data_IF_596677453837
#
_entry.id   IF_596677453837
#
_cell.length_a   1.000
_cell.length_b   1.000
_cell.length_c   1.000
_cell.angle_alpha   90.00
_cell.angle_beta   90.00
_cell.angle_gamma   90.00
#
_symmetry.space_group_name_H-M   'P 1'
#
loop_
_entity.id
_entity.type
_entity.pdbx_description
1 polymer ?
#
# COMPACT_ATOMS: atom_id res chain seq x y z
N UNK A 1 -29.45 -13.79 6.78
CA UNK A 1 -27.76 -13.31 7.45
C UNK A 1 -27.06 -12.61 6.50
N UNK A 2 -26.51 -11.25 6.76
CA UNK A 2 -25.42 -10.86 5.69
C UNK A 2 -24.01 -11.10 6.45
N UNK A 3 -23.03 -11.02 5.19
CA UNK A 3 -22.18 -11.54 5.66
C UNK A 3 -20.66 -11.14 4.80
N UNK A 4 -20.06 -10.09 5.37
CA UNK A 4 -19.37 -9.51 4.56
C UNK A 4 -17.86 -9.56 4.98
N UNK A 5 -17.38 -10.06 3.07
CA UNK A 5 -15.88 -10.33 3.49
C UNK A 5 -15.01 -9.51 2.70
N UNK A 6 -13.92 -9.35 2.76
CA UNK A 6 -13.19 -8.47 2.25
C UNK A 6 -11.53 -9.24 1.81
N UNK A 7 -11.75 -9.74 0.54
CA UNK A 7 -10.74 -9.97 -0.23
C UNK A 7 -9.50 -9.18 -0.60
N UNK A 8 -7.94 -9.26 -0.21
CA UNK A 8 -6.84 -7.95 -0.68
C UNK A 8 -5.57 -9.07 -1.14
N UNK A 9 -5.25 -8.60 -2.77
CA UNK A 9 -4.06 -9.29 -2.80
C UNK A 9 -3.05 -8.42 -3.81
N UNK A 10 -2.11 -8.35 -3.64
CA UNK A 10 -1.37 -7.18 -4.60
C UNK A 10 -1.63 -7.96 -5.82
N UNK A 11 -1.81 -8.24 -6.12
CA UNK A 11 -1.62 -9.85 -7.59
C UNK A 11 -3.14 -9.08 -8.15
N UNK A 12 -3.36 -9.04 -9.18
CA UNK A 12 -5.36 -8.47 -9.80
C UNK A 12 -5.91 -9.99 -10.18
N UNK A 13 -5.24 -11.03 -10.39
CA UNK A 13 -5.37 -12.42 -10.87
C UNK A 13 -5.57 -13.22 -9.57
N UNK A 14 -4.90 -12.80 -8.68
CA UNK A 14 -5.13 -13.48 -7.60
C UNK A 14 -6.56 -12.98 -6.82
N UNK A 15 -6.75 -11.41 -6.86
CA UNK A 15 -7.84 -11.15 -6.51
C UNK A 15 -9.43 -11.72 -7.08
N UNK A 16 -9.04 -11.65 -8.24
CA UNK A 16 -10.32 -12.62 -9.14
C UNK A 16 -10.36 -13.82 -8.72
N UNK A 17 -9.91 -14.47 -8.99
CA UNK A 17 -9.45 -16.12 -8.19
C UNK A 17 -9.82 -16.22 -6.78
N UNK A 18 -9.69 -15.52 -5.37
CA UNK A 18 -10.43 -15.24 -4.54
C UNK A 18 -12.20 -15.00 -4.61
N UNK A 19 -12.21 -13.81 -5.55
CA UNK A 19 -13.88 -14.05 -5.91
C UNK A 19 -14.42 -14.90 -6.26
N UNK A 20 -13.99 -15.80 -7.19
CA UNK A 20 -14.33 -16.88 -8.11
C UNK A 20 -14.64 -18.11 -6.95
N UNK A 21 -13.61 -18.25 -5.87
CA UNK A 21 -13.88 -19.31 -4.97
C UNK A 21 -14.88 -18.94 -3.98
N UNK A 22 -15.12 -17.60 -3.58
CA UNK A 22 -16.15 -17.14 -2.29
C UNK A 22 -17.66 -17.39 -3.18
N UNK A 23 -17.35 -16.88 -4.50
CA UNK A 23 -18.59 -17.16 -4.91
C UNK A 23 -19.29 -18.63 -5.17
N UNK A 24 -18.67 -19.24 -5.61
CA UNK A 24 -18.72 -20.93 -5.12
C UNK A 24 -19.20 -21.44 -4.21
N UNK A 25 -18.95 -21.34 -3.57
CA UNK A 25 -18.38 -21.58 -1.69
C UNK A 25 -19.84 -21.30 -1.22
N UNK A 26 -20.23 -19.78 -1.57
CA UNK A 26 -21.33 -19.29 -1.04
C UNK A 26 -22.84 -19.45 -1.95
N UNK A 27 -22.56 -19.57 -2.75
CA UNK A 27 -23.25 -20.64 -3.89
C UNK A 27 -23.85 -22.07 -3.71
N UNK A 28 -22.99 -23.15 -2.84
CA UNK A 28 -23.30 -24.23 -2.54
C UNK A 28 -24.33 -24.07 -1.26
N UNK A 29 -24.26 -23.19 -0.99
CA UNK A 29 -25.16 -22.57 0.34
C UNK A 29 -26.25 -21.83 0.32
N UNK A 30 -26.45 -21.87 -0.96
CA UNK A 30 -27.85 -20.84 -1.70
C UNK A 30 -27.14 -19.63 -1.54
N UNK A 31 -26.61 -19.07 -1.17
CA UNK A 31 -26.24 -17.40 -0.94
C UNK A 31 -26.45 -16.77 -1.98
N UNK A 32 -27.10 -15.66 -1.88
CA UNK A 32 -26.25 -14.20 -3.42
C UNK A 32 -25.11 -13.66 -2.75
N UNK A 33 -24.08 -13.48 -3.66
CA UNK A 33 -22.77 -12.94 -3.80
C UNK A 33 -22.79 -11.91 -4.34
N UNK A 34 -22.70 -10.72 -3.90
CA UNK A 34 -22.46 -9.73 -4.22
C UNK A 34 -21.00 -8.73 -4.02
N UNK A 35 -19.88 -8.15 -5.59
CA UNK A 35 -19.07 -7.72 -4.94
C UNK A 35 -18.92 -6.21 -5.13
N UNK A 36 -18.16 -5.43 -4.22
CA UNK A 36 -18.39 -4.31 -4.82
C UNK A 36 -17.10 -3.78 -4.30
N UNK A 37 -16.94 -2.18 -4.41
CA UNK A 37 -15.84 -1.28 -4.20
C UNK A 37 -14.30 -1.86 -4.07
N UNK A 38 -14.09 -2.44 -5.62
CA UNK A 38 -12.78 -2.88 -6.14
C UNK A 38 -11.98 -1.71 -5.93
N UNK A 39 -10.59 -2.13 -5.45
CA UNK A 39 -9.31 -0.84 -5.39
C UNK A 39 -8.75 -2.00 -5.92
N UNK A 40 -7.17 -1.26 -7.02
CA UNK A 40 -6.31 -2.33 -7.50
C UNK A 40 -4.76 -2.46 -6.84
N UNK A 41 -4.65 -3.47 -7.03
CA UNK A 41 -3.65 -4.05 -6.11
C UNK A 41 -2.02 -3.24 -6.72
N UNK A 42 -1.76 -2.88 -5.81
CA UNK A 42 -0.03 -2.48 -6.18
C UNK A 42 0.92 -3.63 -5.59
N UNK A 43 1.52 -4.48 -6.83
CA UNK A 43 2.51 -5.35 -6.28
C UNK A 43 3.70 -4.41 -6.57
N UNK A 44 4.73 -5.22 -5.40
CA UNK A 44 5.99 -4.33 -5.04
C UNK A 44 7.09 -4.34 -6.07
N UNK A 45 7.49 -3.52 -6.63
CA UNK A 45 9.01 -3.25 -7.30
C UNK A 45 10.58 -3.73 -6.69
N UNK A 46 10.48 -4.84 -6.73
CA UNK A 46 12.08 -5.06 -5.94
C UNK A 46 13.36 -4.47 -6.69
N UNK A 47 12.88 -3.89 -7.73
CA UNK A 47 13.97 -3.41 -8.63
C UNK A 47 13.81 -2.04 -8.74
N UNK A 48 12.59 -0.96 -7.88
CA UNK A 48 12.99 -0.07 -7.58
C UNK A 48 14.00 0.92 -7.61
N UNK A 49 14.26 1.85 -8.30
CA UNK A 49 15.17 2.89 -8.57
C UNK A 49 15.06 3.92 -7.48
N UNK A 50 13.60 4.39 -6.95
CA UNK A 50 13.34 5.36 -6.26
C UNK A 50 13.43 4.91 -4.39
N UNK A 51 13.38 3.85 -4.72
CA UNK A 51 13.23 2.67 -3.62
C UNK A 51 15.15 2.41 -3.09
N UNK A 52 15.80 2.38 -4.09
CA UNK A 52 17.37 2.21 -3.89
C UNK A 52 17.89 3.91 -3.51
N UNK A 53 17.35 4.53 -3.96
CA UNK A 53 17.87 6.21 -3.69
C UNK A 53 17.27 6.59 -2.35
N UNK A 54 16.27 6.05 -1.81
CA UNK A 54 15.64 6.49 -0.56
C UNK A 54 15.97 5.82 0.28
N UNK A 55 16.39 4.24 0.20
CA UNK A 55 17.70 3.76 1.52
C UNK A 55 18.97 4.27 1.46
N UNK A 56 19.40 4.82 0.58
CA UNK A 56 20.86 5.17 0.70
C UNK A 56 20.61 6.82 1.21
N UNK A 57 19.89 7.46 0.92
CA UNK A 57 19.63 8.90 1.56
C UNK A 57 19.24 8.78 2.95
N UNK A 58 18.50 7.65 3.04
CA UNK A 58 17.93 7.69 4.57
C UNK A 58 19.24 6.83 5.96
N UNK A 59 20.27 6.52 4.99
CA UNK A 59 20.82 5.54 5.89
C UNK A 59 22.03 6.62 6.25
N UNK A 60 22.69 7.69 4.90
CA UNK A 60 23.31 8.86 4.83
C UNK A 60 22.79 9.48 5.76
N UNK A 61 21.56 10.13 5.65
CA UNK A 61 21.30 11.18 6.84
C UNK A 61 20.93 10.75 8.46
N UNK A 62 20.74 9.51 8.77
CA UNK A 62 20.29 9.29 10.27
C UNK A 62 21.20 7.65 10.23
N UNK A 63 21.62 7.76 9.80
CA UNK A 63 23.02 6.48 10.00
C UNK A 63 22.44 5.47 10.50
N UNK A 64 21.09 5.10 10.09
CA UNK A 64 20.40 3.40 9.89
C UNK A 64 19.87 3.09 8.40
N UNK A 65 19.33 2.18 8.75
CA UNK A 65 18.79 1.79 7.65
C UNK A 65 16.80 1.70 7.65
N UNK A 66 16.58 2.24 6.57
CA UNK A 66 15.02 2.62 6.63
C UNK A 66 14.38 1.08 6.97
N UNK A 67 13.30 0.79 7.53
CA UNK A 67 12.13 -0.24 7.31
C UNK A 67 11.27 -0.06 6.29
N UNK A 68 12.07 -1.21 5.22
CA UNK A 68 10.99 -1.31 4.09
C UNK A 68 9.92 -2.41 4.04
N UNK A 69 8.52 -2.14 4.09
CA UNK A 69 7.74 -3.29 4.23
C UNK A 69 6.28 -2.95 3.31
N UNK A 70 5.80 -4.31 2.88
CA UNK A 70 5.00 -4.27 2.02
C UNK A 70 3.74 -4.38 2.94
N UNK A 71 2.28 -4.11 2.62
CA UNK A 71 1.35 -3.78 3.46
C UNK A 71 -0.04 -4.23 2.40
N UNK A 72 -0.87 -5.03 2.94
CA UNK A 72 -2.29 -5.32 2.01
C UNK A 72 -3.00 -4.00 2.10
N UNK A 73 -2.95 -2.67 1.53
CA UNK A 73 -3.93 -2.22 1.54
C UNK A 73 -4.07 -1.37 0.86
N UNK A 74 -5.30 -0.66 0.48
CA UNK A 74 -5.82 0.01 -0.49
C UNK A 74 -4.87 1.81 -0.42
N UNK A 75 -3.64 1.24 -1.76
CA UNK A 75 -2.87 2.81 -1.96
C UNK A 75 -3.11 3.59 -2.89
N UNK A 76 -2.92 4.60 -2.86
CA UNK A 76 -3.28 5.34 -3.81
C UNK A 76 -2.31 5.06 -4.80
N UNK A 77 -0.87 4.37 -4.63
CA UNK A 77 0.00 3.95 -5.52
C UNK A 77 -0.59 2.89 -6.42
N UNK A 78 -1.70 2.06 -5.83
CA UNK A 78 -2.14 1.06 -6.88
C UNK A 78 -3.06 1.53 -8.18
N UNK A 79 -4.11 2.93 -7.67
CA UNK A 79 -4.46 3.67 -8.91
C UNK A 79 -3.82 4.00 -9.65
N UNK A 80 -2.48 4.67 -9.18
CA UNK A 80 -1.81 5.65 -10.67
C UNK A 80 -0.97 4.61 -11.49
N UNK A 81 -0.52 3.37 -10.67
CA UNK A 81 0.40 2.36 -11.57
C UNK A 81 -0.24 1.72 -12.37
N UNK A 82 -2.02 1.26 -12.20
CA UNK A 82 -2.98 1.39 -12.99
C UNK A 82 -2.64 2.40 -14.25
N UNK A 83 -3.16 3.29 -14.16
CA UNK A 83 -3.24 4.34 -15.25
C UNK A 83 -2.16 4.59 -15.82
N UNK A 84 -0.85 4.64 -15.23
CA UNK A 84 0.57 4.41 -15.18
C UNK A 84 1.71 3.42 -15.16
N UNK A 85 1.17 2.65 -16.52
CA UNK A 85 2.20 1.14 -16.14
C UNK A 85 3.57 1.66 -16.28
N UNK A 86 4.26 0.85 -15.31
CA UNK A 86 5.86 1.06 -15.45
C UNK A 86 6.41 2.06 -14.49
N UNK A 87 5.38 2.81 -14.04
CA UNK A 87 5.32 4.26 -12.57
C UNK A 87 6.22 3.43 -11.70
N UNK A 88 7.14 4.24 -11.39
CA UNK A 88 8.23 3.79 -10.48
C UNK A 88 7.62 4.70 -9.12
N UNK A 89 7.20 3.87 -8.15
CA UNK A 89 6.65 4.63 -6.97
C UNK A 89 7.10 4.12 -5.85
N UNK A 90 6.92 5.06 -4.68
CA UNK A 90 7.08 4.59 -3.28
C UNK A 90 5.85 4.96 -2.24
N UNK A 91 5.66 4.71 -1.51
CA UNK A 91 4.78 5.39 -0.04
C UNK A 91 5.35 5.64 0.82
N UNK A 92 5.77 6.30 1.72
CA UNK A 92 6.07 7.02 3.24
C UNK A 92 5.38 7.92 3.32
N UNK A 93 5.54 8.07 4.94
CA UNK A 93 5.00 9.52 5.43
C UNK A 93 5.38 9.39 7.06
N UNK A 94 4.71 10.43 7.82
CA UNK A 94 5.10 10.48 9.15
C UNK A 94 4.58 8.97 9.95
N UNK A 95 5.11 9.07 11.00
CA UNK A 95 4.43 7.74 12.13
C UNK A 95 2.72 8.49 12.41
N UNK A 96 1.94 7.70 11.99
CA UNK A 96 0.43 7.79 12.34
C UNK A 96 0.08 6.38 13.07
N UNK A 97 -1.21 6.89 14.29
CA UNK A 97 -1.29 5.78 14.82
C UNK A 97 -2.84 5.91 14.67
N UNK A 98 -3.17 4.30 14.56
CA UNK A 98 -5.27 4.08 14.49
C UNK A 98 -5.71 4.90 13.25
N UNK A 99 -4.81 4.96 12.12
CA UNK A 99 -5.45 5.17 10.72
C UNK A 99 -6.74 4.75 10.75
N UNK A 100 -7.57 5.72 9.84
CA UNK A 100 -9.14 5.37 9.85
C UNK A 100 -10.10 5.43 11.39
N UNK A 101 -9.43 5.71 12.01
CA UNK A 101 -10.37 5.83 13.61
C UNK A 101 -10.50 6.82 14.59
N UNK A 102 -11.22 6.87 14.96
CA UNK A 102 -11.51 8.28 15.68
C UNK A 102 -10.45 8.82 16.77
N UNK A 103 -9.27 7.91 16.77
CA UNK A 103 -8.39 8.05 17.74
C UNK A 103 -7.30 8.52 17.02
N UNK A 104 -7.26 8.58 15.65
CA UNK A 104 -6.21 8.89 15.17
C UNK A 104 -5.72 10.02 15.16
N UNK A 105 -4.17 9.69 15.11
CA UNK A 105 -2.62 10.56 15.69
C UNK A 105 -1.63 10.63 14.56
N UNK A 106 -0.59 11.57 14.64
CA UNK A 106 0.04 11.95 14.07
C UNK A 106 1.14 11.87 14.67
N UNK A 107 2.25 11.41 14.88
CA UNK A 107 3.47 12.23 15.82
C UNK A 107 4.91 13.12 15.15
N UNK A 108 3.98 14.11 15.50
CA UNK A 108 4.04 15.59 15.25
C UNK A 108 5.85 15.79 15.19
N UNK A 109 6.77 15.48 15.77
CA UNK A 109 8.46 15.21 15.52
C UNK A 109 8.30 14.49 14.51
N UNK A 110 7.48 13.35 13.57
CA UNK A 110 8.28 12.83 13.02
C UNK A 110 7.64 13.70 11.42
N UNK A 111 7.08 14.61 11.50
CA UNK A 111 6.31 15.25 10.14
C UNK A 111 7.64 16.47 9.83
N UNK A 112 8.73 16.89 11.13
CA UNK A 112 9.56 17.83 9.93
C UNK A 112 10.63 16.58 9.56
N UNK A 113 11.14 15.67 10.10
CA UNK A 113 11.48 14.37 9.47
C UNK A 113 11.62 13.49 8.41
N UNK A 114 9.99 13.24 7.91
CA UNK A 114 9.44 13.49 7.11
C UNK A 114 9.66 14.17 6.00
N UNK A 115 9.35 15.53 6.14
CA UNK A 115 10.08 16.45 5.13
C UNK A 115 11.13 16.45 4.60
N UNK A 116 11.89 16.79 5.68
CA UNK A 116 13.82 16.80 5.48
C UNK A 116 14.03 15.48 5.01
N UNK A 117 13.50 14.61 4.57
CA UNK A 117 14.08 13.13 4.11
C UNK A 117 13.19 13.23 2.75
N UNK A 118 11.88 13.98 2.11
CA UNK A 118 11.63 14.23 1.22
C UNK A 118 12.42 14.81 0.15
N UNK A 119 13.24 16.10 0.91
CA UNK A 119 13.75 17.10 0.13
C UNK A 119 14.82 16.68 -0.20
N UNK A 120 15.53 15.90 0.80
CA UNK A 120 17.04 14.74 0.63
C UNK A 120 16.84 14.13 0.04
N UNK A 121 15.57 13.16 -0.40
CA UNK A 121 15.54 12.35 -2.10
C UNK A 121 15.61 13.11 -3.07
N UNK A 122 14.30 14.40 -3.21
CA UNK A 122 14.12 15.18 -4.38
C UNK A 122 15.93 15.67 -5.03
N UNK A 123 16.37 15.91 -3.93
CA UNK A 123 18.11 16.96 -4.27
C UNK A 123 18.51 15.12 -4.59
N UNK A 124 18.72 13.85 -4.58
CA UNK A 124 19.16 13.04 -4.86
C UNK A 124 19.36 11.77 -6.21
N UNK A 125 17.82 12.45 -6.80
CA UNK A 125 17.06 11.81 -8.07
C UNK A 125 17.40 12.68 -8.95
#
# INVERSE_FOLDING_TARGET
VTVYCLTRSSVESRKEELQEIIQSVFAMAGAEVEFSGSYPGWKPNLKSHILDVMKTTYQTNYGVEPRVIIIHAGLECGIIGRNYPGMDMISFGPTIKYPHSPDERVNIPTVAKFYEFLLATLKAL
#
